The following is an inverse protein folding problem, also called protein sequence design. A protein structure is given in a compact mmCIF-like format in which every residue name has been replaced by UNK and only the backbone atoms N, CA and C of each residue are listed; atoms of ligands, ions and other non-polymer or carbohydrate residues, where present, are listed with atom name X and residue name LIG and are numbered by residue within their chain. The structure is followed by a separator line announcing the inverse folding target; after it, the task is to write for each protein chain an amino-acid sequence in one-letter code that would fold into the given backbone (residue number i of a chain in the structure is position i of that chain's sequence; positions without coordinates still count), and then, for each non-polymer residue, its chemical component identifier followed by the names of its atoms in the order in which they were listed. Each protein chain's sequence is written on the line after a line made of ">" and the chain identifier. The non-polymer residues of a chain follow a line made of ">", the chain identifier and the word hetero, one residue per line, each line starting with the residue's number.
data_IF_079882425191
#
_entry.id   IF_079882425191
#
_cell.length_a   1.000
_cell.length_b   1.000
_cell.length_c   1.000
_cell.angle_alpha   90.00
_cell.angle_beta   90.00
_cell.angle_gamma   90.00
#
_symmetry.space_group_name_H-M   'P 1'
#
loop_
_entity.id
_entity.type
_entity.pdbx_description
1 polymer ?
#
# COMPACT_ATOMS: atom_id res chain seq x y z
N UNK A 1 6.16 -26.00 -15.79
CA UNK A 1 6.59 -24.63 -16.30
C UNK A 1 6.63 -23.64 -15.48
N UNK A 2 8.10 -23.00 -15.37
CA UNK A 2 8.15 -21.77 -14.18
C UNK A 2 8.11 -22.07 -13.07
N UNK A 3 9.60 -22.21 -12.23
CA UNK A 3 10.37 -21.73 -12.41
C UNK A 3 10.96 -20.38 -11.92
N UNK A 4 12.00 -19.96 -11.27
CA UNK A 4 12.16 -19.08 -10.42
C UNK A 4 11.11 -18.21 -10.04
N UNK A 5 11.62 -17.48 -8.50
CA UNK A 5 11.52 -16.16 -7.73
C UNK A 5 12.50 -16.39 -6.78
N UNK A 6 14.32 -16.19 -6.71
CA UNK A 6 15.03 -16.63 -5.91
C UNK A 6 14.81 -15.21 -5.26
N UNK A 7 14.98 -15.05 -3.98
CA UNK A 7 15.17 -13.70 -3.11
C UNK A 7 16.79 -13.21 -3.20
N UNK A 8 17.15 -11.88 -3.37
CA UNK A 8 18.14 -11.53 -3.64
C UNK A 8 19.10 -11.18 -2.23
N UNK A 9 18.51 -11.67 -0.83
CA UNK A 9 18.86 -11.13 0.17
C UNK A 9 20.69 -12.40 0.72
N UNK A 10 20.71 -13.64 0.01
CA UNK A 10 21.68 -14.58 0.52
C UNK A 10 22.65 -14.65 -0.19
N UNK A 11 23.38 -13.48 -0.95
CA UNK A 11 24.32 -12.86 -1.76
C UNK A 11 25.60 -11.86 -0.93
N UNK A 12 24.79 -11.30 0.31
CA UNK A 12 25.22 -10.33 1.25
C UNK A 12 26.08 -11.24 2.43
N UNK A 13 25.55 -12.14 2.82
CA UNK A 13 26.26 -12.35 4.10
C UNK A 13 27.83 -13.35 3.74
N UNK A 14 27.93 -13.64 2.65
CA UNK A 14 29.16 -15.13 2.51
C UNK A 14 30.73 -14.71 2.15
N UNK A 15 29.95 -12.93 2.61
CA UNK A 15 31.59 -12.61 1.70
C UNK A 15 32.70 -12.26 2.97
N UNK A 16 31.52 -12.02 4.59
CA UNK A 16 32.13 -11.21 5.41
C UNK A 16 32.62 -12.78 6.61
N UNK A 17 32.79 -13.61 6.29
CA UNK A 17 33.26 -14.88 6.98
C UNK A 17 34.75 -15.24 6.87
N UNK A 18 35.24 -15.18 5.94
CA UNK A 18 36.33 -15.66 5.88
C UNK A 18 37.60 -14.36 6.46
N UNK A 19 38.29 -14.36 7.69
CA UNK A 19 39.63 -13.88 8.56
C UNK A 19 38.83 -14.08 9.73
N UNK A 20 38.97 -14.91 9.96
CA UNK A 20 39.04 -15.14 11.93
C UNK A 20 39.74 -16.73 12.25
N UNK A 21 41.21 -17.20 12.12
CA UNK A 21 41.40 -18.02 12.85
C UNK A 21 40.90 -17.89 14.36
N UNK A 22 39.98 -18.22 15.16
CA UNK A 22 39.44 -18.44 16.75
C UNK A 22 39.66 -20.36 16.72
N UNK A 23 40.56 -20.14 17.80
CA UNK A 23 41.17 -21.32 18.14
C UNK A 23 39.87 -22.41 18.67
N UNK A 24 40.25 -23.42 18.10
CA UNK A 24 39.26 -24.70 18.41
C UNK A 24 39.76 -24.81 19.89
N UNK A 25 38.76 -24.69 20.83
CA UNK A 25 38.71 -25.42 22.35
C UNK A 25 37.38 -26.35 21.73
N UNK A 26 37.74 -27.32 21.92
CA UNK A 26 37.25 -28.79 22.13
C UNK A 26 36.29 -28.53 23.32
N UNK A 27 35.00 -27.74 23.79
CA UNK A 27 33.89 -27.87 24.43
C UNK A 27 33.51 -29.04 24.24
N UNK A 28 33.93 -30.24 25.12
CA UNK A 28 33.00 -31.38 25.10
C UNK A 28 31.56 -31.00 25.14
N UNK A 29 30.79 -30.83 23.73
CA UNK A 29 29.31 -30.50 24.38
C UNK A 29 28.41 -31.45 25.48
N UNK A 30 28.09 -31.16 26.29
CA UNK A 30 27.32 -31.58 27.57
C UNK A 30 26.08 -31.35 26.59
N UNK A 31 25.78 -32.70 26.27
CA UNK A 31 24.54 -33.18 25.47
C UNK A 31 23.29 -33.00 26.76
N UNK A 32 23.00 -32.07 27.16
CA UNK A 32 21.88 -31.78 27.77
C UNK A 32 20.58 -32.76 27.00
N UNK A 33 20.23 -33.73 27.63
CA UNK A 33 18.90 -34.85 26.98
C UNK A 33 17.83 -33.57 27.43
N UNK A 34 17.67 -32.56 26.36
CA UNK A 34 16.29 -31.88 27.29
C UNK A 34 15.07 -32.57 27.10
N UNK A 35 14.51 -33.22 27.57
CA UNK A 35 13.27 -34.46 27.38
C UNK A 35 12.73 -33.78 26.17
N UNK A 36 12.62 -34.60 25.09
CA UNK A 36 11.90 -34.10 24.14
C UNK A 36 10.38 -34.69 24.64
N UNK A 37 9.03 -33.77 25.02
CA UNK A 37 8.22 -34.59 25.17
C UNK A 37 7.06 -34.95 24.24
N UNK A 38 7.18 -36.20 23.73
CA UNK A 38 6.06 -36.83 22.54
C UNK A 38 4.55 -35.95 22.82
N UNK A 39 3.93 -35.76 22.20
CA UNK A 39 2.67 -35.19 22.06
C UNK A 39 1.58 -35.62 20.68
N UNK A 40 0.88 -36.57 20.88
CA UNK A 40 0.01 -37.02 19.96
C UNK A 40 -1.16 -36.04 19.45
N UNK A 41 -1.55 -35.24 18.30
CA UNK A 41 -2.11 -34.61 17.86
C UNK A 41 -3.65 -35.01 16.90
N UNK A 42 -4.92 -34.98 17.22
CA UNK A 42 -5.86 -35.57 16.22
C UNK A 42 -6.37 -34.12 15.76
N UNK A 43 -5.99 -34.72 14.27
CA UNK A 43 -6.74 -33.68 13.19
C UNK A 43 -8.00 -34.62 12.54
N UNK A 44 -8.64 -33.72 12.29
CA UNK A 44 -9.77 -33.79 11.02
C UNK A 44 -9.67 -32.80 9.97
N UNK A 45 -10.81 -32.96 8.77
CA UNK A 45 -10.63 -32.13 7.72
C UNK A 45 -11.60 -31.20 7.87
N UNK A 46 -10.88 -29.74 8.48
CA UNK A 46 -12.33 -28.62 8.45
C UNK A 46 -11.27 -27.38 8.31
N UNK A 47 -11.26 -27.09 6.96
CA UNK A 47 -10.17 -26.21 6.44
C UNK A 47 -11.37 -24.36 7.19
N UNK A 48 -10.46 -23.82 7.61
CA UNK A 48 -8.84 -23.29 7.21
C UNK A 48 -8.41 -23.23 8.55
N UNK A 49 -9.13 -24.52 9.61
CA UNK A 49 -8.66 -24.44 10.81
C UNK A 49 -7.89 -25.78 11.30
N UNK A 50 -8.18 -26.56 10.54
CA UNK A 50 -6.74 -28.06 10.22
C UNK A 50 -7.50 -28.81 9.09
N UNK A 51 -6.66 -29.14 7.98
CA UNK A 51 -6.93 -30.05 7.16
C UNK A 51 -5.24 -30.35 6.09
N UNK A 52 -5.75 -31.70 5.82
CA UNK A 52 -4.65 -32.34 4.82
C UNK A 52 -4.65 -31.87 3.23
N UNK A 53 -3.68 -31.07 2.62
CA UNK A 53 -3.74 -30.64 1.43
C UNK A 53 -2.38 -31.51 0.69
N UNK A 54 -2.87 -32.31 -0.29
CA UNK A 54 -1.76 -33.54 -0.95
C UNK A 54 -1.26 -34.13 0.22
N UNK A 55 -0.05 -33.78 0.40
CA UNK A 55 0.79 -34.53 1.60
C UNK A 55 1.22 -33.43 3.19
N UNK A 56 0.56 -31.96 2.62
CA UNK A 56 0.86 -31.45 3.73
C UNK A 56 -0.42 -31.37 4.76
N UNK A 57 0.13 -31.18 5.96
CA UNK A 57 -1.05 -30.87 7.34
C UNK A 57 -0.90 -29.09 7.15
N UNK A 58 -2.28 -28.79 7.30
CA UNK A 58 -2.20 -27.47 7.09
C UNK A 58 -3.20 -26.88 7.98
N UNK A 59 -3.56 -25.67 8.42
CA UNK A 59 -4.17 -24.70 9.21
C UNK A 59 -4.16 -23.78 9.71
N UNK A 60 -4.64 -23.18 10.53
CA UNK A 60 -4.50 -22.04 11.75
C UNK A 60 -4.31 -22.43 13.19
N UNK A 61 -4.74 -23.77 13.24
CA UNK A 61 -4.46 -24.48 14.48
C UNK A 61 -3.05 -25.15 14.55
N UNK A 62 -2.84 -26.05 13.26
CA UNK A 62 -1.25 -26.36 13.04
C UNK A 62 -0.53 -25.55 13.14
N UNK A 63 -0.53 -24.69 12.50
CA UNK A 63 0.36 -23.21 12.24
C UNK A 63 1.18 -22.96 13.64
N UNK A 64 0.25 -22.90 14.28
CA UNK A 64 -0.06 -22.44 16.13
C UNK A 64 0.82 -23.52 17.18
N UNK A 65 0.26 -24.98 16.96
CA UNK A 65 0.65 -25.86 17.70
C UNK A 65 1.68 -26.26 17.50
N UNK A 66 2.21 -26.06 16.12
CA UNK A 66 3.57 -26.54 15.70
C UNK A 66 4.56 -25.10 16.51
N UNK A 67 4.14 -24.05 16.23
CA UNK A 67 4.82 -22.93 16.66
C UNK A 67 5.40 -23.14 18.17
N UNK A 68 4.21 -23.45 19.19
CA UNK A 68 4.16 -23.63 20.60
C UNK A 68 4.93 -24.73 20.56
N UNK A 69 4.89 -26.35 19.85
CA UNK A 69 5.98 -26.76 20.10
C UNK A 69 7.23 -26.94 19.87
N UNK A 70 7.90 -26.03 18.56
CA UNK A 70 9.11 -25.86 18.59
C UNK A 70 9.86 -24.81 19.66
N UNK A 71 8.44 -24.36 20.41
CA UNK A 71 9.31 -23.85 21.87
C UNK A 71 9.46 -24.02 22.84
N UNK A 72 8.66 -25.38 22.67
CA UNK A 72 8.73 -26.15 24.34
C UNK A 72 9.59 -27.50 23.86
N UNK A 73 10.03 -27.62 23.26
CA UNK A 73 10.51 -28.78 22.31
C UNK A 73 9.82 -30.17 22.36
N UNK A 74 8.73 -29.83 21.66
CA UNK A 74 6.63 -30.80 21.87
C UNK A 74 7.73 -31.68 20.59
N UNK A 75 8.09 -32.81 20.34
CA UNK A 75 7.50 -34.15 19.28
C UNK A 75 6.12 -34.37 18.80
N UNK A 76 5.86 -33.52 17.85
CA UNK A 76 4.27 -34.12 17.58
C UNK A 76 4.02 -35.21 16.53
N UNK A 77 3.04 -35.61 16.79
CA UNK A 77 2.83 -36.72 16.02
C UNK A 77 1.56 -36.67 15.38
N UNK A 78 1.19 -36.93 14.42
CA UNK A 78 0.06 -36.64 14.16
C UNK A 78 -0.96 -37.55 13.57
N UNK A 79 -2.04 -37.66 14.29
CA UNK A 79 -3.32 -39.14 14.04
C UNK A 79 -4.48 -37.85 13.22
N UNK A 80 -4.54 -38.73 11.66
CA UNK A 80 -5.35 -37.79 10.79
C UNK A 80 -7.29 -38.75 11.12
N UNK A 81 -7.88 -38.53 10.82
CA UNK A 81 -9.26 -39.11 11.12
C UNK A 81 -10.69 -38.69 10.81
N UNK A 82 -11.84 -39.42 11.14
CA UNK A 82 -13.05 -38.37 11.27
C UNK A 82 -13.03 -37.44 12.63
N UNK A 83 -13.92 -36.47 12.65
CA UNK A 83 -14.04 -35.59 13.75
C UNK A 83 -14.38 -36.96 14.82
N UNK A 84 -15.78 -37.85 14.71
CA UNK A 84 -16.01 -38.50 15.21
C UNK A 84 -14.88 -39.65 16.19
N UNK A 85 -14.14 -40.22 15.40
CA UNK A 85 -13.23 -40.89 15.46
C UNK A 85 -11.72 -40.30 16.55
N UNK A 86 -11.23 -39.18 15.88
CA UNK A 86 -10.02 -38.22 16.77
C UNK A 86 -11.02 -37.82 17.96
N UNK A 87 -12.19 -37.81 18.59
CA UNK A 87 -13.03 -37.37 19.74
C UNK A 87 -12.90 -38.76 20.39
N UNK A 88 -13.36 -39.75 19.84
CA UNK A 88 -13.25 -40.98 21.02
C UNK A 88 -11.95 -41.56 21.40
N UNK A 89 -11.12 -41.23 20.66
CA UNK A 89 -9.23 -41.70 20.19
C UNK A 89 -9.15 -40.40 21.41
N UNK A 90 -9.35 -39.27 21.79
CA UNK A 90 -9.10 -38.31 22.67
C UNK A 90 -9.28 -38.56 24.04
N UNK A 91 -11.02 -39.11 24.15
CA UNK A 91 -11.24 -39.25 25.23
C UNK A 91 -10.49 -40.73 26.35
N UNK A 92 -10.20 -41.59 25.12
CA UNK A 92 -9.84 -42.49 25.48
C UNK A 92 -8.42 -42.03 25.75
N UNK A 93 -7.63 -40.92 25.80
CA UNK A 93 -6.17 -40.73 25.95
C UNK A 93 -4.83 -41.22 24.66
N UNK A 94 -5.74 -41.92 23.92
CA UNK A 94 -4.76 -42.55 22.69
C UNK A 94 -4.45 -41.43 21.87
N UNK A 95 -5.10 -40.14 21.66
CA UNK A 95 -4.54 -38.63 21.54
C UNK A 95 -5.01 -37.79 22.84
N UNK A 96 -3.88 -37.26 22.67
CA UNK A 96 -3.53 -36.21 23.66
C UNK A 96 -3.83 -35.12 23.50
N UNK A 97 -4.59 -34.02 22.34
CA UNK A 97 -5.07 -33.18 21.77
C UNK A 97 -5.78 -33.36 20.67
N UNK A 98 -7.10 -32.68 20.51
CA UNK A 98 -7.84 -32.22 19.38
C UNK A 98 -7.70 -30.97 19.34
N UNK A 99 -8.29 -30.64 18.02
CA UNK A 99 -7.68 -29.13 17.23
C UNK A 99 -9.12 -28.48 17.12
N UNK A 100 -9.51 -27.64 16.88
CA UNK A 100 -10.06 -26.95 16.35
C UNK A 100 -12.05 -27.34 17.07
N UNK A 101 -11.99 -27.53 18.35
CA UNK A 101 -13.39 -27.98 19.15
C UNK A 101 -14.18 -26.95 19.67
N UNK A 102 -15.33 -26.79 19.23
CA UNK A 102 -16.06 -26.18 19.79
C UNK A 102 -16.62 -26.05 21.24
N UNK A 103 -15.83 -24.89 21.59
CA UNK A 103 -16.49 -25.06 22.86
C UNK A 103 -18.27 -24.86 23.23
N UNK A 104 -18.27 -25.82 24.06
CA UNK A 104 -19.87 -26.40 24.83
C UNK A 104 -19.52 -26.75 25.87
N UNK A 105 -20.18 -26.24 26.81
CA UNK A 105 -20.67 -26.72 28.12
C UNK A 105 -21.62 -28.09 28.05
N UNK A 106 -22.25 -27.88 27.03
CA UNK A 106 -23.39 -29.52 27.08
C UNK A 106 -23.07 -30.56 26.21
N UNK A 107 -22.25 -30.11 25.01
CA UNK A 107 -21.88 -31.18 24.20
C UNK A 107 -20.38 -32.17 24.17
N UNK A 108 -19.72 -31.69 24.95
CA UNK A 108 -18.06 -32.09 25.01
C UNK A 108 -17.72 -32.25 26.68
N UNK A 109 -18.51 -33.18 27.32
CA UNK A 109 -18.37 -33.27 28.70
C UNK A 109 -17.43 -34.26 29.40
N UNK A 110 -16.70 -34.45 28.31
CA UNK A 110 -15.76 -35.81 28.58
C UNK A 110 -14.27 -34.75 27.99
N UNK A 111 -14.29 -33.74 27.38
CA UNK A 111 -13.25 -32.79 27.27
C UNK A 111 -12.75 -32.13 28.68
N UNK A 112 -11.74 -31.45 28.45
CA UNK A 112 -10.79 -30.35 29.19
C UNK A 112 -10.42 -29.49 28.08
N UNK A 113 -10.70 -28.31 27.83
CA UNK A 113 -10.12 -27.67 27.34
C UNK A 113 -8.79 -26.53 27.77
N UNK A 114 -8.59 -25.42 27.09
CA UNK A 114 -7.75 -24.79 27.09
C UNK A 114 -8.49 -23.28 27.00
N UNK A 115 -7.76 -22.00 28.25
CA UNK A 115 -8.75 -21.05 27.90
C UNK A 115 -8.87 -19.95 27.14
N UNK A 116 -8.14 -19.42 26.85
CA UNK A 116 -7.99 -18.94 25.87
C UNK A 116 -8.81 -19.50 24.31
N UNK A 117 -10.31 -18.50 23.92
CA UNK A 117 -10.22 -18.44 22.78
C UNK A 117 -9.32 -18.57 21.43
N UNK A 118 -8.94 -19.51 20.87
CA UNK A 118 -7.46 -19.46 19.37
C UNK A 118 -8.92 -18.79 18.13
N UNK A 119 -9.77 -18.84 17.74
CA UNK A 119 -10.83 -18.14 16.86
C UNK A 119 -11.84 -18.45 17.20
N UNK A 120 -13.23 -17.47 16.47
CA UNK A 120 -14.17 -17.40 17.04
C UNK A 120 -14.91 -17.98 15.31
N UNK A 121 -15.98 -18.45 15.22
CA UNK A 121 -16.54 -18.77 13.99
C UNK A 121 -17.78 -19.06 14.31
N UNK A 122 -19.42 -18.57 13.06
CA UNK A 122 -20.12 -19.31 12.95
C UNK A 122 -20.85 -19.38 11.67
N UNK A 123 -22.04 -19.89 11.78
CA UNK A 123 -22.69 -20.63 10.55
C UNK A 123 -23.36 -19.72 9.48
N UNK A 124 -23.06 -19.66 8.66
CA UNK A 124 -23.64 -18.71 7.68
C UNK A 124 -24.16 -19.75 6.24
N UNK A 125 -25.58 -19.15 5.50
CA UNK A 125 -25.89 -19.92 4.83
C UNK A 125 -25.16 -19.24 3.03
N UNK A 126 -25.02 -20.09 2.86
CA UNK A 126 -24.08 -19.64 0.92
C UNK A 126 -25.35 -20.33 0.41
N UNK A 127 -25.11 -19.50 -0.86
CA UNK A 127 -26.09 -19.85 -2.08
C UNK A 127 -25.19 -19.49 -3.80
N UNK A 128 -25.52 -20.02 -4.92
CA UNK A 128 -25.66 -19.37 -6.01
C UNK A 128 -26.49 -19.10 -7.39
N UNK A 129 -27.79 -18.87 -6.02
CA UNK A 129 -29.09 -18.98 -6.48
C UNK A 129 -29.27 -16.97 -6.63
N UNK A 130 -30.06 -16.09 -6.96
CA UNK A 130 -30.38 -14.76 -7.15
C UNK A 130 -31.56 -14.75 -6.31
N UNK A 131 -32.37 -15.74 -6.27
CA UNK A 131 -33.56 -15.52 -5.95
C UNK A 131 -33.73 -16.21 -4.06
N UNK A 132 -32.39 -16.31 -3.64
CA UNK A 132 -32.74 -16.89 -1.84
C UNK A 132 -32.02 -15.04 -0.97
N UNK A 133 -33.25 -14.75 -0.49
CA UNK A 133 -32.29 -13.44 0.27
C UNK A 133 -32.44 -13.86 1.46
N UNK A 134 -33.57 -13.86 1.94
CA UNK A 134 -34.01 -14.64 3.78
C UNK A 134 -33.76 -15.73 4.13
N UNK A 135 -33.94 -16.03 5.33
CA UNK A 135 -33.90 -17.70 5.96
C UNK A 135 -35.30 -17.86 5.13
N UNK A 136 -36.65 -17.23 5.23
CA UNK A 136 -37.67 -17.75 4.83
C UNK A 136 -37.71 -18.14 3.61
N UNK A 137 -36.98 -18.01 2.47
CA UNK A 137 -36.65 -17.95 0.90
C UNK A 137 -36.07 -19.64 1.06
N UNK A 138 -35.83 -20.02 2.10
CA UNK A 138 -35.22 -21.62 2.19
C UNK A 138 -36.08 -22.48 2.41
N UNK A 139 -37.61 -22.28 2.50
CA UNK A 139 -39.22 -23.13 3.00
C UNK A 139 -39.22 -23.27 1.61
N UNK A 140 -38.98 -24.99 1.65
CA UNK A 140 -39.13 -26.01 0.14
C UNK A 140 -37.68 -26.09 -0.30
N UNK A 141 -36.58 -25.51 0.15
CA UNK A 141 -35.11 -25.42 -0.87
C UNK A 141 -34.47 -26.92 -0.31
N UNK A 142 -33.36 -27.36 -0.83
CA UNK A 142 -32.41 -28.30 -0.84
C UNK A 142 -31.55 -27.94 -0.30
N UNK A 143 -31.05 -28.08 0.72
CA UNK A 143 -30.13 -27.59 2.04
C UNK A 143 -28.89 -28.35 2.15
N UNK A 144 -27.85 -28.23 1.66
CA UNK A 144 -26.11 -29.21 1.77
C UNK A 144 -25.88 -28.63 3.24
N UNK A 145 -25.56 -29.70 4.08
CA UNK A 145 -25.25 -29.39 4.88
C UNK A 145 -24.37 -30.59 5.39
N UNK A 146 -23.77 -30.60 6.29
CA UNK A 146 -22.40 -31.81 6.50
C UNK A 146 -22.55 -32.40 8.10
N UNK A 147 -22.75 -33.61 7.85
CA UNK A 147 -22.99 -34.53 8.78
C UNK A 147 -23.02 -34.32 10.40
N UNK A 148 -21.44 -33.94 10.46
CA UNK A 148 -20.54 -34.25 11.89
C UNK A 148 -20.23 -32.37 12.39
N UNK A 149 -20.38 -31.50 11.33
CA UNK A 149 -20.35 -30.35 11.60
C UNK A 149 -21.86 -29.78 12.84
N UNK A 150 -20.89 -28.94 13.94
CA UNK A 150 -21.90 -27.88 14.68
C UNK A 150 -22.94 -26.63 14.28
N UNK A 151 -22.85 -26.48 13.06
CA UNK A 151 -23.30 -25.86 12.40
C UNK A 151 -24.67 -26.39 11.83
N UNK A 152 -24.82 -27.77 11.82
CA UNK A 152 -26.06 -28.33 11.32
C UNK A 152 -27.15 -28.85 12.25
N UNK A 153 -26.57 -29.65 13.24
CA UNK A 153 -27.16 -30.75 14.32
C UNK A 153 -27.12 -29.80 15.87
N UNK A 154 -26.83 -29.01 16.06
CA UNK A 154 -26.67 -28.59 17.62
C UNK A 154 -27.41 -27.80 18.03
N UNK A 155 -27.80 -27.21 19.27
CA UNK A 155 -29.32 -26.34 19.68
C UNK A 155 -29.34 -25.24 18.86
N UNK A 156 -28.81 -24.80 18.23
CA UNK A 156 -28.57 -23.17 17.35
C UNK A 156 -28.20 -23.40 16.26
N UNK A 157 -27.94 -25.10 15.67
CA UNK A 157 -27.74 -25.19 14.14
C UNK A 157 -28.51 -24.82 13.24
N UNK A 158 -28.61 -24.64 12.02
CA UNK A 158 -29.46 -24.20 10.73
C UNK A 158 -30.58 -25.58 10.95
N UNK A 159 -30.77 -26.85 11.42
CA UNK A 159 -31.81 -27.34 11.39
C UNK A 159 -32.94 -27.17 12.51
N UNK A 160 -32.93 -26.90 13.99
CA UNK A 160 -33.56 -26.25 15.13
C UNK A 160 -33.83 -24.86 14.50
N UNK A 161 -32.99 -23.96 13.89
CA UNK A 161 -33.18 -22.74 13.51
C UNK A 161 -34.26 -22.50 12.64
N UNK A 162 -34.08 -23.15 11.91
CA UNK A 162 -35.61 -23.44 10.48
C UNK A 162 -36.93 -24.03 11.51
N UNK A 163 -36.26 -24.90 12.09
CA UNK A 163 -37.74 -25.65 12.85
C UNK A 163 -38.91 -24.90 13.45
N UNK A 164 -37.85 -23.76 14.37
CA UNK A 164 -38.32 -23.16 15.56
C UNK A 164 -39.17 -21.71 14.59
N UNK A 165 -38.70 -21.36 13.27
CA UNK A 165 -39.44 -20.47 12.28
C UNK A 165 -40.28 -21.54 11.48
N UNK A 166 -40.41 -22.52 11.86
CA UNK A 166 -41.21 -23.57 11.04
C UNK A 166 -41.31 -23.71 9.33
N UNK A 167 -39.92 -23.98 9.09
CA UNK A 167 -39.87 -23.63 7.52
C UNK A 167 -39.47 -24.64 7.69
N UNK A 168 -39.99 -25.42 6.25
CA UNK A 168 -39.70 -26.55 6.24
C UNK A 168 -38.62 -26.85 4.71
N UNK A 169 -37.41 -27.38 5.19
CA UNK A 169 -36.75 -27.97 3.88
C UNK A 169 -36.12 -28.96 3.93
N UNK A 170 -35.41 -29.50 2.87
CA UNK A 170 -34.45 -30.95 2.35
C UNK A 170 -32.99 -30.90 2.62
N UNK A 171 -32.83 -31.70 4.02
CA UNK A 171 -31.66 -31.43 3.90
C UNK A 171 -30.86 -32.70 3.55
N UNK A 172 -29.40 -32.32 2.58
CA UNK A 172 -28.60 -33.50 1.92
C UNK A 172 -27.88 -33.02 2.49
N UNK A 173 -26.96 -34.03 2.74
CA UNK A 173 -25.88 -34.66 3.86
C UNK A 173 -24.43 -35.00 3.22
N UNK A 174 -23.77 -34.17 3.60
CA UNK A 174 -21.96 -34.47 2.83
C UNK A 174 -21.35 -34.98 4.37
N UNK A 175 -19.91 -35.23 3.73
CA UNK A 175 -18.89 -35.52 4.86
C UNK A 175 -18.13 -34.32 4.77
N UNK A 176 -17.64 -33.62 4.05
CA UNK A 176 -17.12 -32.14 4.07
C UNK A 176 -17.69 -30.80 2.80
N UNK A 177 -17.42 -30.28 3.66
CA UNK A 177 -17.89 -28.77 2.61
C UNK A 177 -17.49 -28.56 1.11
N UNK A 178 -16.04 -29.45 0.62
CA UNK A 178 -15.76 -29.17 -0.54
C UNK A 178 -16.77 -30.05 -1.63
N UNK A 179 -17.38 -31.22 -1.00
CA UNK A 179 -18.23 -31.77 -1.86
C UNK A 179 -19.63 -31.29 -1.78
N UNK A 180 -20.33 -30.24 -0.59
CA UNK A 180 -20.94 -29.42 -0.63
C UNK A 180 -21.16 -28.59 -1.68
N UNK A 181 -20.06 -27.94 -1.67
CA UNK A 181 -20.04 -26.69 -2.35
C UNK A 181 -19.91 -27.12 -3.98
N UNK A 182 -19.57 -28.33 -4.43
CA UNK A 182 -19.46 -28.62 -5.78
C UNK A 182 -20.69 -29.01 -6.47
N UNK A 183 -21.56 -29.74 -5.51
CA UNK A 183 -23.28 -30.02 -5.41
C UNK A 183 -23.84 -28.48 -5.70
N UNK A 184 -23.55 -27.73 -4.50
CA UNK A 184 -23.88 -26.26 -5.01
C UNK A 184 -23.54 -25.47 -6.21
N UNK A 185 -22.61 -25.73 -6.70
CA UNK A 185 -23.29 -25.08 -8.26
C UNK A 185 -23.64 -25.71 -9.30
N UNK A 186 -24.22 -26.96 -9.29
CA UNK A 186 -25.62 -27.20 -9.97
C UNK A 186 -26.52 -26.72 -8.89
N UNK A 187 -27.45 -26.19 -9.62
CA UNK A 187 -28.73 -25.81 -9.01
C UNK A 187 -29.88 -26.85 -9.19
N UNK A 188 -29.46 -27.81 -10.26
CA UNK A 188 -29.95 -29.01 -10.04
C UNK A 188 -29.98 -30.32 -9.36
N UNK A 189 -29.00 -29.66 -7.91
CA UNK A 189 -28.74 -30.47 -7.30
C UNK A 189 -29.06 -30.22 -5.58
N UNK A 190 -28.43 -28.52 -5.33
CA UNK A 190 -28.84 -27.53 -4.22
C UNK A 190 -28.96 -26.25 -4.84
N UNK A 191 -29.92 -26.21 -3.43
CA UNK A 191 -30.40 -24.19 -3.55
C UNK A 191 -30.01 -23.37 -2.60
N UNK A 192 -29.39 -24.16 -1.92
CA UNK A 192 -28.21 -23.75 -0.41
C UNK A 192 -27.43 -24.86 -0.11
N UNK A 193 -26.20 -24.08 0.60
CA UNK A 193 -25.57 -24.65 1.53
C UNK A 193 -25.17 -24.48 2.76
N UNK A 194 -24.98 -25.15 3.70
CA UNK A 194 -24.37 -23.90 5.30
C UNK A 194 -23.03 -24.60 5.49
N UNK A 195 -22.09 -23.43 6.22
CA UNK A 195 -20.68 -23.60 6.06
C UNK A 195 -20.35 -22.47 7.20
N UNK A 196 -19.09 -22.97 7.83
CA UNK A 196 -18.85 -21.57 8.48
C UNK A 196 -18.24 -20.53 7.92
N UNK A 197 -18.17 -19.30 8.33
CA UNK A 197 -18.04 -18.21 7.96
C UNK A 197 -16.68 -17.87 7.91
N UNK A 198 -15.57 -18.34 7.87
CA UNK A 198 -14.36 -18.73 7.90
C UNK A 198 -14.01 -19.73 6.88
N UNK A 199 -14.40 -20.75 6.64
CA UNK A 199 -14.32 -21.74 5.44
C UNK A 199 -15.13 -20.76 4.02
N UNK A 200 -15.89 -20.17 4.11
CA UNK A 200 -16.46 -19.01 3.10
C UNK A 200 -15.42 -18.08 3.13
N UNK A 201 -15.08 -17.08 4.29
CA UNK A 201 -14.01 -16.32 3.76
C UNK A 201 -12.27 -16.58 3.16
N UNK A 202 -12.43 -18.04 3.50
CA UNK A 202 -11.09 -18.82 3.10
C UNK A 202 -11.54 -19.28 1.77
N UNK A 203 -12.43 -19.90 1.44
CA UNK A 203 -12.51 -20.55 0.07
C UNK A 203 -13.17 -19.86 -0.98
N UNK A 204 -14.54 -19.22 -0.96
CA UNK A 204 -15.56 -18.68 -1.47
C UNK A 204 -15.74 -17.44 -1.54
N UNK A 205 -15.29 -16.39 -0.47
CA UNK A 205 -15.52 -15.26 -0.91
C UNK A 205 -15.15 -14.41 -2.37
N UNK A 206 -14.48 -15.05 -2.88
CA UNK A 206 -14.27 -14.19 -4.59
C UNK A 206 -14.31 -15.25 -5.20
N UNK A 207 -15.38 -16.35 -5.36
CA UNK A 207 -16.31 -17.51 -6.33
C UNK A 207 -17.90 -16.20 -6.71
N UNK A 208 -18.42 -17.29 -7.39
CA UNK A 208 -19.89 -17.18 -7.77
C UNK A 208 -20.73 -17.36 -7.01
N UNK A 209 -20.45 -17.96 -5.67
CA UNK A 209 -20.74 -17.99 -4.24
C UNK A 209 -21.02 -16.62 -3.37
N UNK A 210 -22.82 -16.49 -3.02
CA UNK A 210 -22.70 -15.45 -2.14
C UNK A 210 -23.21 -16.16 -0.59
N UNK A 211 -22.31 -15.66 0.30
CA UNK A 211 -23.33 -15.59 2.06
C UNK A 211 -24.82 -14.79 1.91
N UNK A 212 -25.38 -15.66 2.52
CA UNK A 212 -26.37 -14.40 3.16
C UNK A 212 -26.35 -13.94 4.25
N UNK A 213 -27.17 -12.64 4.93
CA UNK A 213 -26.91 -12.29 5.93
C UNK A 213 -27.69 -12.97 7.00
N UNK A 214 -27.32 -14.01 7.28
CA UNK A 214 -28.13 -15.72 8.06
C UNK A 214 -27.01 -15.48 8.70
N UNK A 215 -26.37 -15.47 9.73
CA UNK A 215 -25.64 -15.66 10.82
C UNK A 215 -26.28 -16.55 11.56
N UNK A 216 -25.79 -17.49 12.63
CA UNK A 216 -26.00 -18.27 13.25
C UNK A 216 -25.48 -19.50 14.10
N UNK A 217 -25.40 -19.91 15.30
CA UNK A 217 -24.69 -20.65 16.13
C UNK A 217 -23.00 -20.02 16.34
N UNK A 218 -22.94 -19.09 17.26
CA UNK A 218 -21.87 -18.55 17.49
C UNK A 218 -20.65 -19.49 18.35
N UNK A 219 -19.43 -19.82 17.96
CA UNK A 219 -18.68 -20.77 18.19
C UNK A 219 -17.31 -20.14 18.43
N UNK A 220 -16.91 -20.35 20.20
CA UNK A 220 -15.06 -20.71 20.28
C UNK A 220 -14.56 -21.63 19.67
N UNK A 221 -13.96 -21.65 19.14
CA UNK A 221 -12.65 -22.74 18.35
C UNK A 221 -11.27 -22.75 19.73
N UNK A 222 -11.52 -23.93 19.89
CA UNK A 222 -10.31 -24.21 21.38
C UNK A 222 -9.50 -25.72 20.78
N UNK A 223 -8.23 -25.19 21.75
CA UNK A 223 -7.90 -26.99 22.18
C UNK A 223 -8.29 -27.66 22.69
N UNK A 224 -8.45 -28.95 22.86
CA UNK A 224 -8.79 -29.56 24.00
C UNK A 224 -8.15 -30.85 24.29
N UNK A 225 -7.93 -31.20 25.49
CA UNK A 225 -7.54 -32.92 25.89
C UNK A 225 -8.42 -33.76 26.34
N UNK A 226 -8.15 -35.33 26.39
CA UNK A 226 -9.05 -35.86 27.28
C UNK A 226 -9.06 -35.71 28.54
N UNK A 227 -10.84 -35.36 30.25
CA UNK A 227 -10.33 -35.15 31.13
C UNK A 227 -9.91 -36.20 31.81
N UNK A 228 -9.58 -37.12 31.62
CA UNK A 228 -8.62 -38.47 32.02
C UNK A 228 -7.22 -38.46 32.06
N UNK A 229 -6.93 -37.64 30.73
CA UNK A 229 -5.46 -37.21 30.48
C UNK A 229 -4.62 -36.50 31.56
N UNK A 230 -3.66 -37.33 32.44
CA UNK A 230 -2.84 -36.75 33.03
C UNK A 230 -1.79 -35.79 32.65
N UNK A 231 -1.46 -35.58 31.73
CA UNK A 231 -0.80 -34.42 30.87
C UNK A 231 -1.78 -33.17 30.50
N UNK A 232 -2.85 -33.01 30.50
CA UNK A 232 -4.11 -32.00 29.75
C UNK A 232 -3.60 -30.65 30.48
N UNK A 233 -3.54 -30.47 32.40
CA UNK A 233 -3.20 -29.25 32.79
C UNK A 233 -1.86 -28.60 31.76
N UNK A 234 -1.11 -29.93 32.05
CA UNK A 234 0.53 -29.17 31.62
C UNK A 234 0.52 -28.95 30.04
N UNK A 235 -0.54 -29.53 29.44
CA UNK A 235 0.06 -29.52 27.76
C UNK A 235 -1.53 -28.23 27.64
N UNK A 236 -2.52 -28.04 27.99
CA UNK A 236 -3.34 -26.39 27.32
C UNK A 236 -3.01 -25.80 28.31
N UNK A 237 -2.72 -25.35 29.78
CA UNK A 237 -2.04 -24.76 30.19
C UNK A 237 -0.78 -24.05 29.60
N UNK A 238 0.40 -25.08 28.86
CA UNK A 238 0.90 -24.34 27.69
C UNK A 238 0.89 -23.46 26.76
N UNK A 239 -0.57 -24.05 26.09
CA UNK A 239 -0.96 -23.59 25.24
C UNK A 239 -1.82 -22.11 25.53
N UNK A 240 -1.89 -22.17 26.42
CA UNK A 240 -2.48 -20.61 26.85
C UNK A 240 -1.78 -19.86 27.19
N UNK A 241 -0.62 -20.01 27.73
CA UNK A 241 0.35 -19.34 27.92
C UNK A 241 1.11 -18.32 26.90
N UNK A 242 1.44 -18.84 25.53
CA UNK A 242 2.12 -19.31 24.51
C UNK A 242 0.81 -18.31 23.86
N UNK A 243 -0.71 -18.37 23.64
CA UNK A 243 -1.53 -18.90 22.79
C UNK A 243 -1.78 -17.02 23.14
N UNK A 244 -2.04 -16.86 24.53
CA UNK A 244 -2.06 -15.39 25.37
C UNK A 244 -0.68 -14.12 24.82
N UNK A 245 -0.01 -14.56 25.23
CA UNK A 245 1.43 -13.70 24.37
C UNK A 245 1.11 -13.32 23.09
N UNK A 246 0.88 -14.63 21.99
CA UNK A 246 0.73 -14.14 20.54
C UNK A 246 -0.31 -13.02 20.00
N UNK A 247 -1.72 -13.46 21.13
CA UNK A 247 -2.59 -12.25 20.64
C UNK A 247 -2.58 -10.96 21.41
N UNK A 248 -1.61 -10.78 22.32
CA UNK A 248 -1.19 -9.43 22.27
C UNK A 248 -0.45 -8.84 22.16
N UNK A 249 0.44 -9.36 21.12
CA UNK A 249 1.31 -8.37 19.91
C UNK A 249 0.49 -8.98 18.72
N UNK A 250 0.21 -7.74 18.11
CA UNK A 250 0.13 -7.78 16.69
C UNK A 250 0.71 -7.72 15.23
N UNK A 251 2.06 -7.89 15.56
CA UNK A 251 3.24 -8.48 14.46
C UNK A 251 3.13 -10.53 15.19
N UNK A 252 3.07 -10.43 15.92
CA UNK A 252 2.83 -11.96 16.07
C UNK A 252 3.15 -13.29 15.17
N UNK A 253 2.89 -14.15 15.39
CA UNK A 253 2.73 -15.33 14.07
C UNK A 253 1.47 -15.76 14.30
N UNK A 254 0.38 -15.54 15.72
CA UNK A 254 -0.95 -15.77 15.06
C UNK A 254 -1.65 -14.48 14.27
N UNK A 255 -1.12 -13.52 14.33
CA UNK A 255 -1.61 -12.24 13.53
C UNK A 255 -1.13 -12.55 12.48
N UNK A 256 0.27 -13.04 11.50
CA UNK A 256 0.73 -13.67 10.39
C UNK A 256 0.15 -14.92 9.92
N UNK A 257 -0.31 -15.88 10.73
CA UNK A 257 -1.25 -16.87 10.43
C UNK A 257 -2.16 -16.06 9.73
N UNK A 258 -3.04 -15.47 10.43
CA UNK A 258 -4.60 -15.19 10.28
C UNK A 258 -4.46 -14.49 9.25
N UNK A 259 -3.22 -13.46 8.81
CA UNK A 259 -3.20 -12.92 7.61
C UNK A 259 -3.21 -13.73 6.06
N UNK A 260 -2.20 -14.84 6.20
CA UNK A 260 -2.17 -16.13 5.89
C UNK A 260 -3.41 -16.11 5.08
N UNK A 261 -4.33 -16.66 5.74
CA UNK A 261 -5.40 -17.76 5.53
C UNK A 261 -6.65 -16.46 5.30
N UNK A 262 -6.54 -15.56 5.87
CA UNK A 262 -7.62 -14.44 5.03
C UNK A 262 -7.40 -13.23 4.50
N UNK A 263 -6.33 -12.74 4.47
CA UNK A 263 -5.72 -11.70 3.67
C UNK A 263 -5.55 -12.14 2.15
N UNK A 264 -6.82 -11.97 1.30
CA UNK A 264 -6.34 -12.09 -0.33
C UNK A 264 -4.84 -11.02 -0.67
N UNK A 265 -4.16 -11.60 -0.97
CA UNK A 265 -2.84 -10.73 -1.51
C UNK A 265 -2.51 -9.28 -1.46
N UNK A 266 -1.86 -8.40 -0.87
CA UNK A 266 -1.49 -7.16 -0.60
C UNK A 266 -1.86 -7.06 -2.14
N UNK A 267 -3.14 -6.15 -2.44
CA UNK A 267 -3.49 -5.61 -3.94
C UNK A 267 -2.11 -4.62 -4.46
N UNK A 268 -0.99 -5.22 -5.19
CA UNK A 268 0.07 -4.93 -5.30
C UNK A 268 -0.07 -3.17 -6.13
N UNK A 269 -1.55 -3.24 -6.86
CA UNK A 269 -1.71 -1.90 -7.49
C UNK A 269 -1.58 -1.00 -6.57
N UNK A 270 -2.10 -1.01 -5.28
CA UNK A 270 -2.37 0.09 -4.01
C UNK A 270 -0.98 0.56 -3.76
N UNK A 271 0.46 -0.31 -3.79
CA UNK A 271 1.68 -0.27 -3.48
C UNK A 271 2.19 0.69 -4.59
N UNK A 272 2.09 0.17 -6.31
CA UNK A 272 2.14 0.71 -7.17
C UNK A 272 1.73 1.82 -7.33
N UNK A 273 0.23 2.23 -6.20
CA UNK A 273 -0.54 3.97 -6.85
C UNK A 273 0.21 5.17 -5.62
N UNK A 274 0.67 4.18 -4.48
CA UNK A 274 1.46 4.78 -3.57
C UNK A 274 3.17 5.08 -4.26
N UNK A 275 3.76 4.52 -4.55
CA UNK A 275 5.01 4.71 -5.24
C UNK A 275 4.85 5.58 -6.71
N UNK A 276 4.30 5.89 -7.19
CA UNK A 276 3.90 6.55 -8.10
C UNK A 276 3.39 8.15 -7.73
N UNK A 277 2.53 8.21 -6.77
CA UNK A 277 2.29 9.39 -6.02
C UNK A 277 3.69 9.97 -5.23
N UNK A 278 4.28 9.36 -4.71
CA UNK A 278 5.49 9.70 -4.36
C UNK A 278 6.57 10.03 -5.16
N UNK A 279 6.67 9.61 -6.65
CA UNK A 279 7.53 10.63 -7.73
C UNK A 279 7.00 11.52 -8.60
N UNK A 280 5.14 11.59 -8.28
CA UNK A 280 5.18 12.44 -9.25
C UNK A 280 5.27 14.06 -7.91
N UNK A 281 4.88 13.84 -6.58
CA UNK A 281 5.01 14.83 -5.62
C UNK A 281 7.03 15.52 -6.12
N UNK A 282 7.72 14.35 -6.35
CA UNK A 282 9.22 14.85 -6.59
C UNK A 282 9.33 15.49 -7.72
N UNK A 283 8.44 14.89 -8.51
CA UNK A 283 8.56 15.54 -10.04
C UNK A 283 8.41 17.05 -9.75
N UNK A 284 6.73 17.08 -9.21
CA UNK A 284 6.28 18.11 -8.98
C UNK A 284 7.32 19.48 -8.13
N UNK A 285 7.99 18.74 -7.55
CA UNK A 285 8.65 19.85 -6.74
C UNK A 285 9.99 20.07 -7.42
N UNK A 286 10.27 19.57 -8.41
CA UNK A 286 11.53 19.72 -9.13
C UNK A 286 11.20 20.91 -10.19
N UNK A 287 10.43 20.23 -10.54
CA UNK A 287 9.40 21.56 -11.97
C UNK A 287 9.23 23.05 -11.07
N UNK A 288 9.15 22.84 -9.77
CA UNK A 288 8.35 24.04 -9.14
C UNK A 288 9.85 24.57 -8.58
N UNK A 289 10.80 23.96 -7.66
CA UNK A 289 12.41 24.55 -7.51
C UNK A 289 13.02 25.07 -8.66
N UNK A 290 12.60 24.75 -9.94
CA UNK A 290 13.33 25.46 -11.60
C UNK A 290 12.66 26.65 -11.98
N UNK A 291 11.26 26.59 -12.19
CA UNK A 291 10.16 28.08 -12.07
C UNK A 291 10.56 28.97 -11.49
N UNK A 292 10.76 28.64 -10.12
CA UNK A 292 11.38 29.72 -9.09
C UNK A 292 12.72 30.21 -9.28
N UNK A 293 13.54 29.16 -9.46
CA UNK A 293 15.13 29.62 -10.10
C UNK A 293 15.63 30.17 -11.33
N UNK A 294 14.27 29.31 -12.54
CA UNK A 294 14.25 30.36 -13.33
C UNK A 294 13.40 32.46 -13.24
N UNK A 295 12.72 32.17 -12.40
CA UNK A 295 11.96 33.68 -12.07
C UNK A 295 12.82 34.57 -11.52
N UNK A 296 13.52 33.65 -10.53
CA UNK A 296 14.55 34.56 -9.62
C UNK A 296 15.91 35.63 -11.04
N UNK A 297 16.34 34.25 -11.73
CA UNK A 297 17.17 34.78 -12.54
C UNK A 297 16.46 36.07 -13.27
N UNK A 298 15.22 35.84 -14.18
CA UNK A 298 14.82 36.97 -15.02
C UNK A 298 14.44 38.25 -14.52
N UNK A 299 14.16 38.03 -13.09
CA UNK A 299 14.34 39.43 -12.27
C UNK A 299 15.31 40.33 -12.20
N UNK A 300 16.75 39.56 -12.11
CA UNK A 300 17.93 40.15 -11.72
C UNK A 300 18.49 40.70 -13.16
N UNK A 301 18.24 40.01 -14.42
CA UNK A 301 18.17 40.46 -15.57
C UNK A 301 17.20 41.62 -16.42
N UNK A 302 16.24 41.53 -16.10
CA UNK A 302 15.18 42.56 -16.40
C UNK A 302 16.02 44.03 -15.45
N UNK A 303 16.22 43.89 -14.01
CA UNK A 303 16.74 44.94 -13.21
C UNK A 303 18.37 45.17 -13.98
N UNK A 304 18.96 44.59 -14.63
CA UNK A 304 20.19 44.93 -15.18
C UNK A 304 19.97 45.78 -16.86
N UNK A 305 18.68 45.42 -17.13
CA UNK A 305 18.67 45.83 -18.53
C UNK A 305 17.21 47.14 -18.29
N UNK A 306 16.89 47.49 -17.09
CA UNK A 306 16.10 48.47 -16.99
C UNK A 306 17.12 49.80 -16.34
N UNK A 307 18.33 49.55 -15.92
CA UNK A 307 19.67 49.97 -15.14
C UNK A 307 20.05 50.63 -16.72
N UNK A 308 20.14 49.95 -17.59
CA UNK A 308 21.38 49.65 -18.66
C UNK A 308 19.80 50.88 -19.50
N UNK A 309 19.16 50.92 -20.03
CA UNK A 309 18.23 51.53 -20.78
C UNK A 309 17.97 52.89 -19.89
N UNK A 310 18.18 53.28 -18.73
CA UNK A 310 17.87 54.38 -17.38
C UNK A 310 19.20 55.19 -17.93
N UNK A 311 20.39 54.65 -18.09
CA UNK A 311 21.81 55.32 -18.47
C UNK A 311 21.92 55.66 -20.03
N UNK A 312 21.19 55.23 -20.96
CA UNK A 312 21.06 55.09 -22.07
C UNK A 312 20.40 56.48 -22.22
N UNK A 313 19.02 56.27 -21.73
CA UNK A 313 18.27 57.57 -21.49
C UNK A 313 18.35 58.97 -21.12
N UNK A 314 19.39 58.98 -19.91
CA UNK A 314 20.23 60.05 -19.10
C UNK A 314 21.04 60.15 -20.58
N UNK A 315 22.14 59.52 -20.98
CA UNK A 315 23.16 59.80 -21.86
C UNK A 315 22.02 60.80 -23.07
N UNK A 316 21.35 60.19 -23.85
CA UNK A 316 20.60 60.94 -24.88
C UNK A 316 20.08 62.53 -24.24
N UNK A 317 19.45 62.52 -23.37
CA UNK A 317 18.88 63.82 -22.67
C UNK A 317 20.39 64.95 -22.43
N UNK A 318 21.37 64.02 -22.16
CA UNK A 318 22.11 65.03 -21.98
C UNK A 318 23.03 65.27 -23.16
N UNK A 319 22.81 64.25 -24.79
CA UNK A 319 23.07 64.84 -25.54
C UNK A 319 22.12 65.81 -26.12
N UNK A 320 21.27 66.01 -25.70
CA UNK A 320 19.95 66.99 -26.49
C UNK A 320 20.10 68.17 -25.94
N UNK A 321 20.84 68.07 -24.65
CA UNK A 321 21.20 70.02 -24.33
C UNK A 321 22.19 70.25 -24.49
N UNK A 322 23.12 69.20 -24.95
CA UNK A 322 24.10 70.30 -25.48
C UNK A 322 24.17 70.41 -27.07
N UNK A 323 23.25 69.70 -27.47
CA UNK A 323 23.03 70.19 -29.04
C UNK A 323 22.19 71.29 -28.75
N UNK A 324 21.29 72.00 -28.28
CA UNK A 324 20.36 72.81 -28.13
C UNK A 324 21.12 74.19 -27.41
N UNK A 325 22.20 73.93 -26.35
CA UNK A 325 23.17 74.43 -26.14
C UNK A 325 24.03 75.57 -27.68
N UNK A 326 24.57 74.24 -28.63
CA UNK A 326 25.43 74.51 -29.68
C UNK A 326 24.45 75.25 -30.98
N UNK A 327 23.17 74.76 -30.88
CA UNK A 327 22.40 75.59 -31.91
C UNK A 327 22.22 77.35 -31.31
N UNK A 328 22.33 77.20 -30.44
CA UNK A 328 21.70 78.16 -29.62
C UNK A 328 23.02 79.35 -30.09
N UNK A 329 24.22 78.73 -29.64
CA UNK A 329 25.50 79.36 -30.26
C UNK A 329 25.93 79.71 -31.35
N UNK A 330 25.53 78.62 -32.19
CA UNK A 330 25.80 79.07 -33.92
C UNK A 330 24.72 79.91 -34.28
N UNK A 331 23.50 80.14 -33.54
CA UNK A 331 22.82 81.08 -33.93
C UNK A 331 23.30 82.70 -33.28
N UNK A 332 23.70 82.38 -31.79
CA UNK A 332 24.12 83.81 -31.31
C UNK A 332 25.99 84.36 -32.45
N UNK A 333 26.57 83.17 -33.37
CA UNK A 333 27.46 84.07 -33.71
C UNK A 333 26.90 84.41 -35.27
N UNK A 334 25.85 84.21 -35.99
CA UNK A 334 25.19 84.01 -37.40
C UNK A 334 24.59 85.76 -37.23
N UNK A 335 24.23 85.92 -36.24
CA UNK A 335 23.56 87.09 -36.80
C UNK A 335 24.27 88.62 -36.36
N UNK A 336 25.72 88.40 -35.56
CA UNK A 336 26.94 89.00 -35.76
C UNK A 336 27.67 89.13 -37.11
N UNK A 337 28.39 87.82 -37.37
CA UNK A 337 28.80 87.89 -39.12
C UNK A 337 27.76 88.44 -40.22
N UNK A 338 26.87 88.25 -39.98
CA UNK A 338 25.50 88.96 -41.28
C UNK A 338 25.74 90.45 -41.23
N UNK A 339 25.92 90.92 -39.99
CA UNK A 339 26.03 92.32 -39.56
C UNK A 339 26.98 92.93 -40.32
N UNK A 340 28.32 92.46 -39.92
CA UNK A 340 29.70 92.30 -40.17
C UNK A 340 29.82 92.57 -41.57
N UNK A 341 28.88 91.24 -42.68
CA UNK A 341 29.04 91.38 -43.88
C UNK A 341 28.30 92.70 -44.45
N UNK A 342 27.42 93.11 -43.92
CA UNK A 342 26.76 94.10 -44.41
C UNK A 342 27.46 95.77 -44.49
N UNK A 343 28.10 95.77 -42.96
CA UNK A 343 29.13 96.71 -42.86
C UNK A 343 30.49 96.60 -44.18
N UNK A 344 31.10 95.22 -44.16
CA UNK A 344 31.89 95.35 -45.43
C UNK A 344 31.03 95.95 -46.79
N UNK A 345 29.98 95.45 -47.32
CA UNK A 345 29.32 95.34 -48.28
C UNK A 345 29.09 96.88 -48.45
N UNK A 346 28.96 97.57 -47.20
CA UNK A 346 28.72 99.25 -47.26
C UNK A 346 29.81 99.87 -47.34
N UNK A 347 30.91 99.19 -46.93
CA UNK A 347 32.27 100.53 -46.17
C UNK A 347 33.62 99.69 -47.23
N UNK A 348 33.82 99.02 -47.84
CA UNK A 348 34.74 97.80 -48.58
C UNK A 348 34.71 97.72 -49.78
N UNK A 349 35.87 97.81 -50.94
CA UNK A 349 35.67 96.92 -51.92
C UNK A 349 35.41 95.18 -52.44
N UNK A 350 34.56 94.80 -53.22
CA UNK A 350 34.26 93.99 -53.29
C UNK A 350 35.16 92.42 -52.87
N UNK A 351 36.31 92.92 -53.42
CA UNK A 351 37.41 92.30 -53.45
C UNK A 351 38.59 92.08 -51.78
N UNK A 352 37.58 92.56 -50.81
CA UNK A 352 38.45 92.42 -49.57
C UNK A 352 38.27 91.41 -48.64
N UNK A 353 39.66 90.92 -48.71
CA UNK A 353 40.37 89.52 -47.63
C UNK A 353 39.02 89.21 -46.87
N UNK A 354 38.79 90.64 -45.86
CA UNK A 354 37.64 90.16 -44.81
C UNK A 354 36.17 90.24 -45.08
N UNK A 355 35.80 90.31 -46.12
CA UNK A 355 34.44 90.08 -46.62
C UNK A 355 34.64 88.63 -47.07
N UNK A 356 35.76 88.45 -48.09
CA UNK A 356 35.67 86.65 -48.57
C UNK A 356 35.94 85.68 -47.45
N UNK A 357 36.31 86.47 -46.21
CA UNK A 357 36.73 85.48 -45.29
C UNK A 357 35.62 85.31 -44.14
N UNK A 358 34.43 86.29 -44.05
CA UNK A 358 32.92 85.96 -43.28
C UNK A 358 32.35 85.27 -44.24
N UNK A 359 32.29 85.81 -45.54
CA UNK A 359 31.34 84.73 -46.40
C UNK A 359 31.37 83.44 -46.31
N UNK A 360 32.64 83.02 -46.17
CA UNK A 360 33.39 81.41 -46.13
C UNK A 360 33.11 80.83 -44.73
N UNK A 361 33.13 82.02 -43.35
CA UNK A 361 32.39 81.73 -42.50
C UNK A 361 31.27 81.31 -41.94
N UNK A 362 29.98 82.19 -43.01
CA UNK A 362 28.68 82.10 -42.90
C UNK A 362 28.55 80.56 -43.85
N UNK A 363 29.38 80.51 -44.92
CA UNK A 363 29.33 78.79 -45.25
C UNK A 363 29.36 77.95 -44.16
N UNK A 364 30.21 77.89 -43.73
CA UNK A 364 31.10 76.89 -42.83
C UNK A 364 29.85 76.94 -41.87
N UNK A 365 29.07 77.44 -41.20
CA UNK A 365 28.47 77.83 -40.47
C UNK A 365 26.48 76.69 -40.93
N UNK A 366 26.08 77.61 -41.93
CA UNK A 366 25.01 76.97 -42.89
C UNK A 366 25.78 75.33 -43.32
N UNK A 367 26.46 74.77 -43.37
CA UNK A 367 27.33 73.23 -43.45
C UNK A 367 27.63 72.67 -42.26
N UNK A 368 27.53 73.21 -41.25
CA UNK A 368 27.52 72.82 -39.74
C UNK A 368 25.66 72.11 -39.84
N UNK A 369 25.04 73.21 -39.52
CA UNK A 369 23.45 73.35 -39.35
C UNK A 369 22.97 72.14 -40.76
N UNK A 370 23.44 71.76 -41.56
CA UNK A 370 22.71 70.84 -42.16
C UNK A 370 23.41 69.43 -41.94
N UNK A 371 24.47 69.45 -41.64
CA UNK A 371 25.14 68.45 -41.14
C UNK A 371 23.94 67.92 -39.54
N UNK A 372 24.10 68.75 -38.97
CA UNK A 372 23.40 68.80 -37.55
C UNK A 372 22.11 68.26 -38.37
N UNK A 373 21.27 69.02 -38.54
CA UNK A 373 19.77 68.96 -39.28
C UNK A 373 19.73 67.00 -39.88
N UNK A 374 20.50 66.59 -40.92
CA UNK A 374 20.85 65.62 -41.39
C UNK A 374 21.19 64.23 -40.04
N UNK A 375 21.68 64.63 -39.06
CA UNK A 375 21.76 63.47 -37.74
C UNK A 375 20.69 63.31 -36.95
N UNK A 376 19.61 64.57 -36.71
CA UNK A 376 18.37 64.39 -36.01
C UNK A 376 17.81 63.74 -36.95
N UNK A 377 17.44 63.97 -38.23
CA UNK A 377 16.21 63.30 -38.73
C UNK A 377 16.25 61.48 -38.95
N UNK A 378 17.77 61.13 -39.30
CA UNK A 378 18.12 59.67 -39.58
C UNK A 378 18.04 59.36 -38.06
N UNK A 379 17.32 59.84 -37.13
CA UNK A 379 17.44 58.85 -35.42
C UNK A 379 15.86 59.30 -35.47
N UNK A 380 15.13 60.00 -35.16
CA UNK A 380 13.62 60.30 -35.56
C UNK A 380 12.89 58.47 -36.35
N UNK A 381 13.05 58.30 -37.18
CA UNK A 381 12.95 56.70 -38.10
C UNK A 381 13.39 55.64 -37.38
N UNK A 382 13.94 55.68 -36.09
CA UNK A 382 14.15 54.32 -35.09
C UNK A 382 14.06 54.38 -33.82
#
# INVERSE_FOLDING_TARGET
>A
MNLYKKKPFIFFLIVCFFIFPIGYINVSSINFDVNQTEVSIGIYNNPPFSFKEDDAIKGIFIDLIEYIGLKVNWKINYYFGTFSDVYNKTIRNEIDIILAVDYSFDTYNSLEFNNETVISTMGVVVTTSSEIHTIFDLHHKRIGVVVDDPMYKSNNGIKNLLNEYKIESSFIEYQNYDDLIEDLEDKHKLDAGVVNNLFYNYKLKNTKVRELDIIFNPLSLKFSSGKDNLNKYYLLGTIDHYLSELKQDKDSSYYDCLRNYFETEENYLILFIKIFLGFATIIISYFTLRVLNIKSKLRSRNKEIEVEKDKSNKMFSFLENSYDYLETLIDGLRNPIQVLIFETEVNMPDNSLMKVNLEKILIILNEIDTIFYSYIEKKKDK
#
